data_IF_054230329449
#
_entry.id   IF_054230329449
#
_cell.length_a   1.000
_cell.length_b   1.000
_cell.length_c   1.000
_cell.angle_alpha   90.00
_cell.angle_beta   90.00
_cell.angle_gamma   90.00
#
_symmetry.space_group_name_H-M   'P 1'
#
loop_
_entity.id
_entity.type
_entity.pdbx_description
1 polymer ?
#
# COMPACT_ATOMS: atom_id res chain seq x y z
N UNK A 1 -6.34 36.94 -36.04
CA UNK A 1 -6.61 36.60 -34.68
C UNK A 1 -7.11 35.37 -34.13
N UNK A 2 -6.71 33.95 -34.28
CA UNK A 2 -8.00 32.76 -33.77
C UNK A 2 -8.04 32.64 -32.27
N UNK A 3 -9.58 32.93 -32.24
CA UNK A 3 -10.14 32.73 -30.86
C UNK A 3 -10.14 31.06 -30.58
N UNK A 4 -9.16 30.87 -29.68
CA UNK A 4 -8.83 29.54 -29.42
C UNK A 4 -10.47 28.80 -28.77
N UNK A 5 -11.56 27.85 -29.80
CA UNK A 5 -12.15 27.49 -28.87
C UNK A 5 -11.97 27.42 -27.82
N UNK A 6 -13.49 27.56 -26.98
CA UNK A 6 -13.57 27.19 -25.63
C UNK A 6 -14.03 25.89 -25.51
N UNK A 7 -13.91 25.05 -26.41
CA UNK A 7 -14.23 23.53 -26.01
C UNK A 7 -12.84 23.01 -25.60
N UNK A 8 -11.75 23.72 -25.53
CA UNK A 8 -10.57 22.77 -25.34
C UNK A 8 -10.31 23.15 -23.92
N UNK A 9 -10.87 23.33 -23.09
CA UNK A 9 -10.80 23.33 -21.56
C UNK A 9 -11.65 22.68 -20.44
N UNK A 10 -13.08 21.93 -21.34
CA UNK A 10 -13.93 21.53 -20.34
C UNK A 10 -13.62 19.97 -20.18
N UNK A 11 -13.05 19.00 -20.61
CA UNK A 11 -12.68 17.39 -20.89
C UNK A 11 -12.04 17.36 -20.03
N UNK A 12 -11.02 17.59 -18.74
CA UNK A 12 -10.40 17.37 -17.41
C UNK A 12 -11.71 17.09 -16.51
N UNK A 13 -13.06 16.47 -16.66
CA UNK A 13 -13.92 16.15 -15.33
C UNK A 13 -13.24 14.89 -15.07
N UNK A 14 -12.03 14.89 -13.86
CA UNK A 14 -11.96 13.84 -13.08
C UNK A 14 -13.01 12.64 -12.45
N UNK A 15 -12.91 12.51 -13.96
CA UNK A 15 -14.18 10.98 -13.36
C UNK A 15 -13.47 10.37 -12.30
N UNK A 16 -13.77 9.90 -10.96
CA UNK A 16 -13.10 9.30 -9.98
C UNK A 16 -13.43 8.00 -9.72
N UNK A 17 -13.28 7.24 -10.76
CA UNK A 17 -13.44 5.79 -10.92
C UNK A 17 -12.42 4.99 -9.47
N UNK A 18 -13.54 4.05 -9.38
CA UNK A 18 -12.74 3.40 -8.13
C UNK A 18 -11.38 2.63 -8.30
N UNK A 19 -11.16 2.58 -9.55
CA UNK A 19 -10.07 1.84 -10.31
C UNK A 19 -8.68 3.61 -9.34
N UNK A 20 -8.77 4.51 -9.62
CA UNK A 20 -8.25 6.09 -8.97
C UNK A 20 -6.79 5.80 -9.05
N UNK A 21 -6.88 5.12 -7.11
CA UNK A 21 -5.60 4.53 -6.70
C UNK A 21 -4.85 3.17 -7.30
N UNK A 22 -5.32 2.22 -8.03
CA UNK A 22 -4.79 1.31 -8.40
C UNK A 22 -4.50 1.45 -10.09
N UNK A 23 -4.50 2.80 -10.79
CA UNK A 23 -4.24 3.29 -12.46
C UNK A 23 -2.94 3.78 -12.52
N UNK A 24 -1.74 3.61 -12.93
CA UNK A 24 -0.63 4.10 -13.31
C UNK A 24 -0.21 4.10 -15.10
N UNK A 25 0.17 5.75 -14.80
CA UNK A 25 0.34 5.67 -16.24
C UNK A 25 1.67 5.43 -16.52
N UNK A 26 1.91 4.59 -17.53
CA UNK A 26 3.13 4.65 -18.06
C UNK A 26 3.87 5.51 -18.62
N UNK A 27 5.37 6.02 -18.57
CA UNK A 27 5.65 7.49 -19.30
C UNK A 27 6.57 6.73 -19.42
N UNK A 28 7.54 6.85 -20.76
CA UNK A 28 8.74 6.49 -21.24
C UNK A 28 8.95 5.27 -21.93
N UNK A 29 7.77 4.39 -21.99
CA UNK A 29 7.76 2.85 -22.46
C UNK A 29 8.15 1.82 -21.47
N UNK A 30 8.80 2.48 -20.36
CA UNK A 30 9.40 1.34 -19.35
C UNK A 30 7.93 0.88 -18.37
N UNK A 31 7.02 -0.15 -18.93
CA UNK A 31 6.53 -1.10 -18.37
C UNK A 31 6.52 -1.80 -17.39
N UNK A 32 7.85 -2.55 -17.26
CA UNK A 32 8.11 -3.22 -15.90
C UNK A 32 8.38 -2.37 -14.67
N UNK A 33 9.05 -1.20 -15.10
CA UNK A 33 9.45 -0.51 -13.38
C UNK A 33 7.48 -0.13 -12.92
N UNK A 34 6.40 0.52 -13.81
CA UNK A 34 5.81 0.48 -13.47
C UNK A 34 4.41 -0.61 -13.34
N UNK A 35 4.58 -1.71 -13.56
CA UNK A 35 4.05 -2.80 -13.33
C UNK A 35 5.20 -3.21 -11.71
N UNK A 36 6.07 -2.79 -11.29
CA UNK A 36 6.67 -3.01 -9.97
C UNK A 36 6.21 -2.33 -8.87
N UNK A 37 5.93 -1.09 -9.61
CA UNK A 37 4.73 -0.01 -8.40
C UNK A 37 3.88 -0.09 -8.41
N UNK A 38 2.83 -0.31 -8.96
CA UNK A 38 1.42 -0.97 -9.38
C UNK A 38 1.36 -2.24 -7.99
N UNK A 39 2.14 -2.67 -7.87
CA UNK A 39 2.25 -4.32 -7.57
C UNK A 39 2.82 -4.17 -5.88
N UNK A 40 3.93 -3.27 -5.50
CA UNK A 40 3.95 -2.37 -3.93
C UNK A 40 2.78 -1.58 -3.75
N UNK A 41 2.55 -1.11 -4.29
CA UNK A 41 1.02 -0.54 -3.98
C UNK A 41 0.18 -1.25 -3.52
N UNK A 42 -0.60 -1.90 -4.67
CA UNK A 42 -1.44 -3.23 -3.88
C UNK A 42 -1.08 -3.72 -2.97
N UNK A 43 0.30 -3.91 -2.36
CA UNK A 43 0.88 -4.48 -1.41
C UNK A 43 0.61 -3.93 -0.18
N UNK A 44 0.89 -2.81 -0.16
CA UNK A 44 0.83 -1.49 0.99
C UNK A 44 0.04 -1.64 1.31
N UNK A 45 -1.19 -1.49 0.16
CA UNK A 45 -2.99 -1.14 0.56
C UNK A 45 -3.37 -2.30 0.93
N UNK A 46 -2.73 -3.56 1.14
CA UNK A 46 -3.27 -4.81 1.61
C UNK A 46 -4.12 -5.41 0.79
N UNK A 47 -4.52 -4.58 -0.41
CA UNK A 47 -5.40 -5.43 -1.34
C UNK A 47 -5.57 -6.75 -1.65
N UNK A 48 -4.61 -7.49 -1.79
CA UNK A 48 -4.23 -9.12 -2.34
C UNK A 48 -4.27 -9.85 -1.06
N UNK A 49 -3.89 -9.44 0.26
CA UNK A 49 -3.89 -10.11 1.41
C UNK A 49 -5.38 -10.18 1.47
N UNK A 50 -6.27 -9.03 1.93
CA UNK A 50 -8.10 -8.43 1.41
C UNK A 50 -8.24 -9.78 0.75
N UNK A 51 -8.17 -9.36 -0.40
CA UNK A 51 -9.49 -10.33 -1.99
C UNK A 51 -9.18 -12.06 -1.01
N UNK A 52 -7.74 -12.75 -0.68
CA UNK A 52 -7.86 -13.64 -0.05
C UNK A 52 -8.58 -14.21 0.96
N UNK A 53 -8.41 -13.25 1.86
CA UNK A 53 -9.04 -13.37 3.27
C UNK A 53 -10.61 -13.32 3.00
N UNK A 54 -10.88 -12.65 2.06
CA UNK A 54 -12.57 -12.00 1.73
C UNK A 54 -12.97 -13.18 0.41
N UNK A 55 -11.82 -14.14 0.03
CA UNK A 55 -12.77 -15.28 -0.85
C UNK A 55 -13.45 -16.01 -0.25
N UNK A 56 -13.40 -16.42 1.36
CA UNK A 56 -14.50 -17.45 2.07
C UNK A 56 -14.34 -16.57 3.35
N UNK A 57 -15.82 -17.00 4.00
CA UNK A 57 -16.52 -16.16 4.87
C UNK A 57 -16.03 -16.69 6.37
N UNK A 58 -15.14 -15.66 7.02
CA UNK A 58 -14.48 -16.06 8.58
C UNK A 58 -15.56 -15.51 9.53
N UNK A 59 -15.63 -16.52 10.60
CA UNK A 59 -16.69 -16.34 11.72
C UNK A 59 -16.42 -15.54 12.10
N UNK A 60 -17.28 -14.34 12.72
CA UNK A 60 -16.73 -12.97 13.63
C UNK A 60 -16.02 -13.60 14.72
N UNK A 61 -16.17 -14.64 15.55
CA UNK A 61 -15.19 -15.32 16.47
C UNK A 61 -13.56 -15.32 16.24
N UNK A 62 -13.48 -15.88 15.27
CA UNK A 62 -12.40 -16.34 14.89
C UNK A 62 -11.72 -15.17 13.87
N UNK A 63 -12.23 -14.45 13.04
CA UNK A 63 -11.73 -12.91 12.70
C UNK A 63 -11.14 -12.09 14.17
N UNK A 64 -11.75 -12.45 14.84
CA UNK A 64 -11.51 -10.94 16.48
C UNK A 64 -9.83 -11.97 16.55
N UNK A 65 -9.81 -13.12 16.88
CA UNK A 65 -9.13 -14.01 17.65
C UNK A 65 -7.77 -13.70 16.65
N UNK A 66 -8.23 -13.37 15.31
CA UNK A 66 -6.86 -13.70 14.24
C UNK A 66 -6.59 -11.96 14.66
N UNK A 67 -7.53 -11.12 14.28
CA UNK A 67 -7.01 -9.66 14.18
C UNK A 67 -6.52 -9.45 15.85
N UNK A 68 -6.42 -10.04 17.05
CA UNK A 68 -5.71 -9.98 18.12
C UNK A 68 -4.40 -10.73 17.82
N UNK A 69 -4.18 -11.48 17.50
CA UNK A 69 -3.15 -12.43 17.20
C UNK A 69 -2.13 -11.52 16.49
N UNK A 70 -2.48 -10.83 15.11
CA UNK A 70 -2.01 -10.12 14.65
C UNK A 70 -1.27 -8.90 14.90
N UNK A 71 -2.11 -8.12 15.94
CA UNK A 71 -1.87 -7.46 16.90
C UNK A 71 -1.11 -7.14 17.62
N UNK A 72 -1.17 -8.55 18.38
CA UNK A 72 0.46 -8.84 19.36
C UNK A 72 1.44 -8.85 18.78
N UNK A 73 1.67 -9.91 17.56
CA UNK A 73 2.63 -9.80 16.77
C UNK A 73 3.43 -9.02 16.13
N UNK A 74 2.49 -8.09 15.48
CA UNK A 74 2.89 -6.30 15.20
C UNK A 74 3.66 -6.13 16.59
N UNK A 75 3.11 -5.58 17.64
CA UNK A 75 3.47 -5.08 18.57
C UNK A 75 4.92 -5.84 18.99
N UNK A 76 5.13 -6.61 18.98
CA UNK A 76 6.31 -7.61 19.61
C UNK A 76 7.18 -7.47 18.77
N UNK A 77 7.33 -7.68 17.70
CA UNK A 77 8.03 -7.70 16.42
C UNK A 77 8.54 -6.04 16.44
N UNK A 78 7.84 -5.15 16.98
CA UNK A 78 8.39 -4.04 17.02
C UNK A 78 9.01 -3.41 18.15
N UNK A 79 9.03 -3.99 19.37
CA UNK A 79 9.42 -3.62 20.45
C UNK A 79 10.87 -4.72 20.41
N UNK A 80 10.49 -5.86 20.12
CA UNK A 80 12.39 -6.41 19.72
C UNK A 80 12.99 -5.93 18.62
N UNK A 81 12.35 -5.24 17.50
CA UNK A 81 13.35 -4.66 16.81
C UNK A 81 13.72 -2.96 17.97
N UNK A 82 13.45 -2.58 18.55
CA UNK A 82 13.81 -1.74 19.02
C UNK A 82 15.17 -1.58 20.33
N UNK A 83 14.83 -2.78 20.94
CA UNK A 83 15.45 -3.22 21.80
C UNK A 83 17.04 -3.97 20.99
N UNK A 84 16.58 -4.67 19.78
CA UNK A 84 17.91 -4.62 19.11
C UNK A 84 19.20 -3.61 18.50
N UNK A 85 17.94 -2.68 18.31
CA UNK A 85 18.66 -1.02 17.94
C UNK A 85 19.14 -0.89 18.67
N UNK A 86 18.89 -0.66 20.35
CA UNK A 86 19.73 -0.02 21.03
C UNK A 86 20.44 -0.54 21.57
N UNK A 87 20.69 -2.32 21.23
CA UNK A 87 21.76 -2.94 21.75
C UNK A 87 22.53 -2.74 20.33
N UNK A 88 22.30 -2.59 19.58
CA UNK A 88 23.25 -2.67 18.35
C UNK A 88 23.89 -0.77 18.54
N UNK A 89 23.65 -0.07 18.82
CA UNK A 89 24.01 1.35 19.09
C UNK A 89 24.93 1.11 20.54
N UNK A 90 24.64 0.65 21.28
CA UNK A 90 25.58 0.39 22.62
C UNK A 90 27.11 0.08 22.27
N UNK A 91 26.60 -1.44 21.62
CA UNK A 91 27.83 -2.07 20.93
C UNK A 91 29.08 -0.87 19.87
N UNK A 92 28.13 -0.28 19.08
CA UNK A 92 29.03 0.82 18.49
C UNK A 92 29.35 1.65 18.62
N UNK A 93 29.27 2.21 19.84
CA UNK A 93 30.12 2.94 20.89
C UNK A 93 31.15 2.47 21.58
N UNK A 94 31.68 1.42 21.96
CA UNK A 94 33.04 0.40 21.85
C UNK A 94 32.91 -0.42 23.13
N UNK A 95 31.27 -0.61 23.82
CA UNK A 95 31.09 -1.63 25.08
C UNK A 95 30.75 -3.03 24.12
#
# INVERSE_FOLDING_TARGET
MPVKSLQSIVESTIFSYTTSGRSFEVKGGNVADILNKLQYTLQRNRVVPELRLAARHEKKGYKRRRLSSERWRKRFAHEVRKKVQLVNKIRARGA
#
